data_IF_539317574271
#
_entry.id   IF_539317574271
#
_cell.length_a   1.000
_cell.length_b   1.000
_cell.length_c   1.000
_cell.angle_alpha   90.00
_cell.angle_beta   90.00
_cell.angle_gamma   90.00
#
_symmetry.space_group_name_H-M   'P 1'
#
loop_
_entity.id
_entity.type
_entity.pdbx_description
1 polymer ?
#
# COMPACT_ATOMS: atom_id res chain seq x y z
N UNK A 1 14.44 -10.77 14.02
CA UNK A 1 14.67 -9.20 13.63
C UNK A 1 14.02 -8.52 14.60
N UNK A 2 14.43 -7.36 15.32
CA UNK A 2 13.35 -6.10 15.63
C UNK A 2 12.79 -5.64 14.58
N UNK A 3 11.74 -5.60 14.28
CA UNK A 3 10.43 -4.97 13.25
C UNK A 3 11.14 -3.39 13.72
N UNK A 4 11.14 -2.48 12.70
CA UNK A 4 11.59 -1.89 12.20
C UNK A 4 10.27 -0.90 13.33
N UNK A 5 9.93 0.24 14.04
CA UNK A 5 8.91 0.82 14.11
C UNK A 5 8.14 1.34 12.25
N UNK A 6 7.13 1.21 12.76
CA UNK A 6 5.89 1.65 11.24
C UNK A 6 5.98 3.30 10.74
N UNK A 7 5.53 3.64 10.56
CA UNK A 7 5.57 5.06 9.75
C UNK A 7 4.85 6.20 10.93
N UNK A 8 6.24 6.87 10.91
CA UNK A 8 6.29 7.94 12.00
C UNK A 8 5.48 9.18 11.56
N UNK A 9 5.76 9.46 10.38
CA UNK A 9 4.47 10.57 9.96
C UNK A 9 4.36 10.53 8.59
N UNK A 10 3.04 11.30 8.19
CA UNK A 10 2.60 10.88 6.57
C UNK A 10 2.63 12.51 6.49
N UNK A 11 3.26 12.74 5.09
CA UNK A 11 2.67 14.15 4.47
C UNK A 11 2.21 14.03 2.92
N UNK A 12 1.63 15.25 2.68
CA UNK A 12 1.10 15.59 1.83
C UNK A 12 2.25 16.60 0.53
N UNK A 13 2.34 15.94 -0.68
CA UNK A 13 2.44 16.48 -1.52
C UNK A 13 1.80 16.82 -2.65
N UNK A 14 1.86 18.14 -2.94
CA UNK A 14 1.16 18.51 -4.63
C UNK A 14 1.77 18.61 -5.45
N UNK A 15 3.03 17.51 -5.49
CA UNK A 15 4.33 17.21 -6.67
C UNK A 15 3.08 16.77 -7.81
N UNK A 16 3.03 16.69 -8.93
CA UNK A 16 2.35 16.21 -9.83
C UNK A 16 3.37 14.75 -10.66
N UNK A 17 1.99 14.08 -10.31
CA UNK A 17 2.38 12.52 -10.22
C UNK A 17 2.81 11.72 -9.36
N UNK A 18 3.18 12.18 -8.50
CA UNK A 18 3.55 11.44 -7.01
C UNK A 18 2.66 10.86 -6.71
N UNK A 19 2.78 9.61 -6.28
CA UNK A 19 1.66 8.54 -5.61
C UNK A 19 1.86 8.35 -4.35
N UNK A 20 2.50 7.38 -3.84
CA UNK A 20 3.10 7.37 -2.42
C UNK A 20 4.93 6.74 -2.26
N UNK A 21 5.29 7.41 -1.26
CA UNK A 21 6.67 6.98 -1.15
C UNK A 21 6.63 6.79 0.45
N UNK A 22 7.79 5.62 0.83
CA UNK A 22 8.17 6.02 2.91
C UNK A 22 9.74 5.99 2.72
N UNK A 23 10.17 7.02 3.24
CA UNK A 23 11.98 7.01 3.29
C UNK A 23 11.38 5.94 4.42
N UNK A 24 12.90 4.87 4.24
CA UNK A 24 12.85 3.93 4.92
C UNK A 24 13.82 4.34 6.09
N UNK A 25 14.74 5.40 5.80
CA UNK A 25 15.59 5.87 7.36
C UNK A 25 14.79 6.51 8.47
N UNK A 26 13.53 7.42 7.72
CA UNK A 26 13.02 7.87 8.39
C UNK A 26 11.75 7.55 9.35
N UNK A 27 10.93 6.89 8.58
CA UNK A 27 9.08 6.42 8.56
C UNK A 27 8.58 7.49 7.81
N UNK A 28 9.33 8.25 7.46
CA UNK A 28 8.12 9.80 6.89
C UNK A 28 7.76 8.85 5.63
N UNK A 29 5.87 8.95 4.99
CA UNK A 29 5.86 8.33 3.96
C UNK A 29 4.98 9.80 3.83
N UNK A 30 5.54 9.88 2.06
CA UNK A 30 4.57 11.08 1.61
C UNK A 30 3.79 10.41 0.45
N UNK A 31 2.48 10.91 0.78
CA UNK A 31 1.54 10.77 -0.28
C UNK A 31 1.10 12.11 -1.10
N UNK A 32 1.03 11.75 -2.55
CA UNK A 32 0.50 12.98 -3.13
C UNK A 32 -0.94 12.99 -2.56
N UNK A 33 -0.95 14.45 -2.94
CA UNK A 33 -2.75 15.27 -2.60
C UNK A 33 -3.63 14.61 -3.60
N UNK A 34 -3.49 14.46 -5.08
CA UNK A 34 -4.74 14.03 -6.15
C UNK A 34 -4.73 13.14 -5.60
N UNK A 35 -3.50 12.16 -5.70
CA UNK A 35 -4.13 10.64 -4.96
C UNK A 35 -4.82 10.35 -3.97
N UNK A 36 -4.76 10.97 -2.74
CA UNK A 36 -5.27 11.05 -1.72
C UNK A 36 -6.64 11.16 -2.24
N UNK A 37 -6.99 12.25 -2.29
CA UNK A 37 -8.25 13.25 -2.50
C UNK A 37 -9.40 12.42 -3.38
N UNK A 38 -8.62 11.75 -4.34
CA UNK A 38 -9.34 10.32 -5.13
C UNK A 38 -9.58 8.94 -4.51
N UNK A 39 -8.55 8.23 -3.71
CA UNK A 39 -8.59 7.34 -2.64
C UNK A 39 -10.26 7.71 -1.49
N UNK A 40 -10.90 6.60 -1.74
CA UNK A 40 -11.77 6.44 -0.27
C UNK A 40 -11.59 6.51 0.88
N UNK A 41 -11.90 6.27 1.94
CA UNK A 41 -11.05 5.75 3.44
C UNK A 41 -10.83 4.65 3.27
N UNK A 42 -11.11 3.32 2.78
CA UNK A 42 -10.87 2.22 3.09
C UNK A 42 -9.88 2.24 2.22
N UNK A 43 -9.57 2.48 0.73
CA UNK A 43 -8.30 2.77 -0.25
C UNK A 43 -7.12 3.62 0.49
N UNK A 44 -7.15 4.51 1.19
CA UNK A 44 -6.41 5.03 2.33
C UNK A 44 -5.46 4.78 2.95
N UNK A 45 -6.56 3.73 3.95
CA UNK A 45 -6.28 2.81 4.89
C UNK A 45 -5.22 1.45 3.99
N UNK A 46 -5.75 0.94 3.27
CA UNK A 46 -4.62 0.16 2.59
C UNK A 46 -3.67 0.22 2.33
N UNK A 47 -3.29 1.76 1.79
CA UNK A 47 -2.27 2.59 0.79
C UNK A 47 -1.42 2.53 2.60
N UNK A 48 -2.19 3.31 2.97
CA UNK A 48 -1.31 3.18 4.62
C UNK A 48 -0.57 2.26 5.17
N UNK A 49 -1.19 1.07 4.99
CA UNK A 49 -0.87 -0.29 5.67
C UNK A 49 0.49 -0.62 4.66
N UNK A 50 0.65 -0.75 3.07
CA UNK A 50 1.56 -1.01 2.48
C UNK A 50 2.79 -0.23 3.05
N UNK A 51 2.35 1.00 3.01
CA UNK A 51 3.78 1.97 3.28
C UNK A 51 4.28 1.45 4.25
N UNK A 52 3.66 1.57 5.30
CA UNK A 52 3.98 0.79 6.74
C UNK A 52 4.63 -0.54 6.37
N UNK A 53 4.49 -1.43 5.54
CA UNK A 53 5.20 -2.55 5.14
C UNK A 53 6.96 -2.25 4.99
N UNK A 54 6.88 -1.40 3.71
CA UNK A 54 8.37 -0.90 3.71
C UNK A 54 9.31 -0.64 5.07
N UNK A 55 8.83 -0.39 6.05
CA UNK A 55 9.35 0.33 6.87
C UNK A 55 9.50 -1.13 7.64
N UNK A 56 8.48 -1.68 8.01
CA UNK A 56 8.40 -2.60 9.35
C UNK A 56 9.12 -3.90 8.66
N UNK A 57 9.08 -4.51 7.31
CA UNK A 57 9.70 -5.53 6.83
C UNK A 57 11.31 -4.96 6.58
N UNK A 58 11.38 -3.53 6.30
CA UNK A 58 12.65 -2.86 5.74
C UNK A 58 13.11 -3.86 4.32
N UNK A 59 11.97 -3.39 3.43
CA UNK A 59 12.24 -4.01 1.83
C UNK A 59 11.65 -3.04 1.30
N UNK A 60 12.22 -3.50 -0.09
CA UNK A 60 11.45 -2.80 -1.25
C UNK A 60 10.98 -3.54 -2.12
N UNK A 61 10.32 -5.42 -1.83
CA UNK A 61 9.70 -5.76 -2.48
C UNK A 61 8.52 -5.68 -2.09
N UNK A 62 7.57 -5.01 -3.08
CA UNK A 62 6.10 -4.11 -3.41
C UNK A 62 4.98 -5.64 -2.94
N UNK A 63 5.52 -6.99 -3.58
CA UNK A 63 4.73 -8.43 -2.94
C UNK A 63 4.63 -8.28 -1.96
N UNK A 64 5.86 -8.34 -0.80
CA UNK A 64 5.84 -8.61 0.55
C UNK A 64 5.31 -7.61 1.30
N UNK A 65 5.14 -6.29 0.80
CA UNK A 65 3.99 -5.35 1.46
C UNK A 65 2.90 -5.23 1.18
N UNK A 66 2.14 -5.83 -0.15
CA UNK A 66 1.11 -6.36 -0.35
C UNK A 66 0.89 -7.51 0.61
N UNK A 67 1.13 -8.46 0.96
CA UNK A 67 1.02 -9.41 1.76
C UNK A 67 0.57 -9.02 3.07
N UNK A 68 1.76 -8.09 3.75
CA UNK A 68 1.83 -7.44 4.46
C UNK A 68 0.61 -6.43 5.22
N UNK A 69 0.04 -5.46 4.18
CA UNK A 69 -0.92 -4.60 4.00
C UNK A 69 -2.30 -5.43 3.79
N UNK A 70 -2.48 -6.71 3.05
CA UNK A 70 -3.60 -7.28 3.26
C UNK A 70 -3.75 -8.16 4.29
N UNK A 71 -2.77 -8.78 4.93
CA UNK A 71 -2.84 -9.74 6.14
C UNK A 71 -3.28 -8.78 7.47
N UNK A 72 -3.05 -7.27 7.31
CA UNK A 72 -3.48 -6.14 8.72
C UNK A 72 -4.44 -6.04 8.38
N UNK A 73 -5.45 -5.85 6.91
CA UNK A 73 -6.11 -5.10 6.81
C UNK A 73 -7.92 -6.28 7.00
N UNK A 74 -6.87 -7.28 6.50
CA UNK A 74 -8.28 -8.34 6.99
C UNK A 74 -8.16 -8.82 8.49
N UNK A 75 -7.60 -8.42 9.21
CA UNK A 75 -7.50 -9.10 10.30
C UNK A 75 -8.52 -7.44 11.45
N UNK A 76 -8.49 -6.86 10.61
CA UNK A 76 -9.55 -5.44 11.23
C UNK A 76 -11.08 -5.34 10.57
N UNK A 77 -11.14 -6.03 8.94
CA UNK A 77 -12.28 -6.21 8.60
C UNK A 77 -12.99 -6.97 8.05
N UNK A 78 -14.11 -7.38 8.24
CA UNK A 78 -14.70 -8.89 7.59
C UNK A 78 -14.67 -8.77 6.07
N UNK A 79 -15.06 -9.66 5.48
CA UNK A 79 -14.79 -10.20 4.57
C UNK A 79 -15.27 -9.27 3.35
N UNK A 80 -16.56 -9.12 3.59
CA UNK A 80 -17.70 -8.19 2.73
C UNK A 80 -17.15 -6.68 2.49
N UNK A 81 -16.08 -6.46 3.32
CA UNK A 81 -15.38 -4.91 2.63
C UNK A 81 -13.91 -5.26 2.74
N UNK A 82 -13.26 -6.04 2.10
CA UNK A 82 -11.99 -5.96 2.08
C UNK A 82 -12.14 -5.75 0.34
N UNK A 83 -10.75 -4.89 0.16
CA UNK A 83 -10.83 -4.26 -1.07
C UNK A 83 -10.83 -4.86 -2.85
N UNK A 84 -11.35 -4.51 -3.45
CA UNK A 84 -11.71 -5.05 -4.58
C UNK A 84 -10.43 -5.16 -5.24
N UNK A 85 -10.47 -6.34 -6.05
CA UNK A 85 -9.00 -6.23 -7.21
C UNK A 85 -8.58 -4.84 -7.95
N UNK A 86 -9.03 -4.21 -7.96
CA UNK A 86 -9.38 -2.42 -8.91
C UNK A 86 -8.57 -1.59 -7.67
N UNK A 87 -8.87 -1.88 -6.85
CA UNK A 87 -8.15 -1.18 -5.32
C UNK A 87 -7.00 -1.18 -5.11
N UNK A 88 -6.58 -2.57 -5.22
CA UNK A 88 -4.75 -2.99 -5.14
C UNK A 88 -3.95 -2.78 -6.76
N UNK A 89 -4.73 -2.29 -7.51
CA UNK A 89 -4.16 -2.27 -8.77
C UNK A 89 -4.41 -0.96 -9.12
N UNK A 90 -4.73 -0.38 -8.42
CA UNK A 90 -4.78 1.46 -8.93
C UNK A 90 -3.85 2.24 -7.93
N UNK A 91 -3.27 1.46 -6.34
CA UNK A 91 -2.77 2.12 -5.41
C UNK A 91 -1.25 2.07 -5.66
N UNK A 92 -0.79 1.03 -6.46
CA UNK A 92 0.21 0.42 -6.91
C UNK A 92 0.97 0.87 -8.28
N UNK A 93 0.76 1.69 -9.12
CA UNK A 93 0.88 2.18 -10.04
C UNK A 93 0.22 2.16 -11.41
N UNK A 94 -1.04 2.34 -11.56
CA UNK A 94 -1.64 2.28 -12.48
C UNK A 94 -0.96 2.40 -14.13
N UNK A 95 0.33 2.51 -14.18
CA UNK A 95 1.53 2.74 -15.27
C UNK A 95 2.35 2.04 -15.51
N UNK A 96 2.51 0.14 -14.65
CA UNK A 96 2.98 -0.60 -14.95
C UNK A 96 2.14 -1.73 -14.97
N UNK A 97 1.58 -2.23 -16.14
CA UNK A 97 0.41 -3.25 -16.35
C UNK A 97 1.49 -4.76 -15.98
N UNK A 98 2.23 -4.82 -15.68
CA UNK A 98 3.18 -6.29 -15.21
C UNK A 98 2.53 -6.42 -14.05
N UNK A 99 2.56 -5.57 -13.23
CA UNK A 99 3.33 -5.77 -11.82
C UNK A 99 1.52 -5.66 -11.23
N UNK A 100 0.26 -5.08 -11.96
CA UNK A 100 -1.15 -5.59 -12.00
C UNK A 100 -1.26 -6.93 -12.22
N UNK A 101 -0.97 -7.52 -13.37
CA UNK A 101 -1.22 -8.54 -13.62
C UNK A 101 -0.62 -9.74 -12.86
N UNK A 102 1.02 -9.48 -12.07
CA UNK A 102 1.72 -10.39 -10.86
C UNK A 102 0.67 -10.24 -9.80
N UNK A 103 -0.14 -9.50 -8.99
CA UNK A 103 -0.76 -9.07 -8.01
C UNK A 103 -2.06 -10.08 -8.19
N UNK A 104 -2.60 -10.05 -9.61
CA UNK A 104 -3.95 -11.05 -9.87
C UNK A 104 -3.74 -12.36 -9.97
N UNK A 105 -2.43 -12.88 -10.17
CA UNK A 105 -2.20 -14.39 -9.94
C UNK A 105 -1.84 -14.80 -8.88
N UNK A 106 -1.35 -13.76 -7.36
CA UNK A 106 -1.32 -14.22 -6.22
C UNK A 106 -2.60 -14.21 -5.69
N UNK A 107 -3.68 -13.14 -5.93
CA UNK A 107 -4.85 -13.38 -4.92
C UNK A 107 -5.88 -14.26 -5.59
N UNK A 108 -5.74 -15.08 -6.91
CA UNK A 108 -7.00 -15.69 -7.53
C UNK A 108 -5.89 -17.52 -6.98
N UNK A 109 -4.77 -17.77 -6.45
CA UNK A 109 -4.21 -18.54 -6.02
C UNK A 109 -4.38 -18.64 -4.52
N UNK A 110 -5.25 -17.32 -3.72
CA UNK A 110 -5.11 -17.34 -2.37
C UNK A 110 -6.99 -17.41 -2.41
N UNK A 111 -7.75 -17.84 -3.14
CA UNK A 111 -9.12 -18.20 -2.49
C UNK A 111 -9.62 -20.02 -3.24
#
# INVERSE_FOLDING_TARGET
MPTAPGLTAVRFSNAPGLEATTDPATGVCTVGSALWRRLSALERYFLLLHETAHQVLQTGDERACDAYALAQYRRRFPRDVWPTYTLLTHVLDASDPVHAARLQQHLTNLL
#
